data_IF_431779797121
#
_entry.id   IF_431779797121
#
_cell.length_a   1.000
_cell.length_b   1.000
_cell.length_c   1.000
_cell.angle_alpha   90.00
_cell.angle_beta   90.00
_cell.angle_gamma   90.00
#
_symmetry.space_group_name_H-M   'P 1'
#
loop_
_entity.id
_entity.type
_entity.pdbx_description
1 polymer ?
#
# COMPACT_ATOMS: atom_id res chain seq x y z
N UNK A 1 -65.67 -40.10 37.10
CA UNK A 1 -66.11 -41.44 37.51
C UNK A 1 -65.94 -42.13 35.90
N UNK A 2 -64.32 -42.21 36.05
CA UNK A 2 -63.93 -43.48 36.16
C UNK A 2 -64.32 -45.04 35.80
N UNK A 3 -63.34 -46.09 35.26
CA UNK A 3 -63.88 -46.88 34.37
C UNK A 3 -63.56 -47.03 32.99
N UNK A 4 -63.47 -47.85 32.03
CA UNK A 4 -63.14 -49.41 31.98
C UNK A 4 -62.20 -49.14 30.53
N UNK A 5 -60.96 -50.19 30.19
CA UNK A 5 -60.92 -51.01 29.67
C UNK A 5 -60.69 -51.46 28.39
N UNK A 6 -59.56 -52.16 28.04
CA UNK A 6 -59.31 -53.23 26.94
C UNK A 6 -60.49 -53.19 25.61
N UNK A 7 -59.65 -53.85 24.44
CA UNK A 7 -59.64 -54.92 23.47
C UNK A 7 -60.91 -54.63 22.06
N UNK A 8 -60.06 -54.91 20.98
CA UNK A 8 -60.66 -55.96 19.63
C UNK A 8 -60.86 -54.76 18.49
N UNK A 9 -60.10 -55.23 17.59
CA UNK A 9 -60.81 -55.62 15.78
C UNK A 9 -61.19 -54.61 14.70
N UNK A 10 -61.16 -54.74 14.00
CA UNK A 10 -60.31 -55.78 12.42
C UNK A 10 -60.83 -55.55 11.90
N UNK A 11 -60.15 -54.77 10.48
CA UNK A 11 -60.78 -55.30 8.96
C UNK A 11 -59.71 -54.74 7.98
N UNK A 12 -58.68 -55.28 7.76
CA UNK A 12 -58.74 -56.05 6.59
C UNK A 12 -58.44 -55.10 5.10
N UNK A 13 -57.26 -55.44 4.15
CA UNK A 13 -56.35 -56.74 4.02
C UNK A 13 -55.68 -56.05 3.21
N UNK A 14 -54.16 -56.92 2.88
CA UNK A 14 -53.08 -57.42 1.86
C UNK A 14 -52.24 -55.82 1.22
N UNK A 15 -51.06 -56.58 1.38
CA UNK A 15 -50.31 -57.41 0.97
C UNK A 15 -49.27 -56.66 1.09
N UNK A 16 -48.12 -57.77 1.74
CA UNK A 16 -46.10 -57.51 2.07
C UNK A 16 -46.22 -58.98 0.98
N UNK A 17 -44.75 -59.32 0.30
CA UNK A 17 -43.65 -58.55 1.60
C UNK A 17 -42.33 -58.57 0.63
N UNK A 18 -40.99 -57.80 1.29
CA UNK A 18 -39.78 -57.83 0.62
C UNK A 18 -39.23 -56.72 -0.48
N UNK A 19 -38.22 -56.32 -0.61
CA UNK A 19 -37.35 -56.19 0.19
C UNK A 19 -36.76 -54.51 0.69
N UNK A 20 -36.00 -54.39 1.82
CA UNK A 20 -35.11 -53.35 2.15
C UNK A 20 -34.01 -53.25 1.08
N UNK A 21 -33.03 -51.57 0.58
CA UNK A 21 -32.50 -51.05 1.67
C UNK A 21 -32.43 -49.85 0.51
N UNK A 22 -32.88 -48.45 1.14
CA UNK A 22 -31.96 -46.89 0.61
C UNK A 22 -31.40 -46.41 -0.40
N UNK A 23 -31.95 -45.34 -0.72
CA UNK A 23 -31.67 -43.77 -0.94
C UNK A 23 -30.36 -43.99 -2.06
N UNK A 24 -30.61 -43.12 -3.17
CA UNK A 24 -30.11 -41.79 -3.96
C UNK A 24 -31.16 -41.29 -5.07
N UNK A 25 -31.03 -40.15 -5.65
CA UNK A 25 -31.65 -39.29 -6.42
C UNK A 25 -32.50 -38.71 -5.71
N UNK A 26 -32.49 -37.17 -6.09
CA UNK A 26 -32.10 -35.99 -6.14
C UNK A 26 -32.63 -34.98 -6.33
N UNK A 27 -32.35 -33.74 -7.18
CA UNK A 27 -33.06 -32.88 -7.69
C UNK A 27 -32.13 -31.57 -6.29
N UNK A 28 -31.27 -30.72 -6.97
CA UNK A 28 -31.27 -29.54 -8.25
C UNK A 28 -32.02 -28.43 -7.55
N UNK A 29 -31.66 -27.30 -6.53
CA UNK A 29 -31.77 -26.15 -6.57
C UNK A 29 -30.52 -25.64 -6.81
N UNK A 30 -30.79 -24.86 -8.33
CA UNK A 30 -30.62 -23.13 -8.78
C UNK A 30 -29.73 -22.52 -7.74
N UNK A 31 -27.89 -22.71 -7.54
CA UNK A 31 -27.52 -21.80 -7.16
C UNK A 31 -27.10 -20.75 -8.22
N UNK A 32 -27.77 -19.46 -8.10
CA UNK A 32 -28.03 -18.00 -8.29
C UNK A 32 -26.00 -18.02 -8.51
N UNK A 33 -25.43 -17.68 -9.46
CA UNK A 33 -24.27 -16.72 -9.31
C UNK A 33 -24.13 -15.76 -8.80
N UNK A 34 -24.31 -15.49 -7.39
CA UNK A 34 -24.19 -13.81 -6.69
C UNK A 34 -22.79 -13.70 -7.15
N UNK A 35 -22.31 -12.71 -8.50
CA UNK A 35 -21.68 -11.25 -8.60
C UNK A 35 -21.21 -10.96 -7.37
N UNK A 36 -19.89 -11.13 -6.91
CA UNK A 36 -19.10 -10.96 -5.55
C UNK A 36 -18.29 -9.79 -6.12
N UNK A 37 -18.87 -8.47 -5.82
CA UNK A 37 -18.23 -7.34 -5.86
C UNK A 37 -17.07 -6.56 -5.12
N UNK A 38 -16.05 -6.63 -5.80
CA UNK A 38 -14.74 -6.40 -5.31
C UNK A 38 -14.86 -4.93 -4.89
N UNK A 39 -15.43 -4.94 -3.59
CA UNK A 39 -15.04 -3.31 -3.27
C UNK A 39 -14.08 -3.71 -1.90
N UNK A 40 -12.34 -3.10 -2.44
CA UNK A 40 -11.63 -2.60 -2.03
C UNK A 40 -12.32 -0.75 -1.92
N UNK A 41 -12.91 -1.08 -0.33
CA UNK A 41 -12.91 0.91 -0.17
C UNK A 41 -11.75 1.37 -0.12
N UNK A 42 -11.16 2.28 -1.21
CA UNK A 42 -10.23 3.51 -0.75
C UNK A 42 -11.06 4.03 0.45
N UNK A 43 -10.50 4.16 1.78
CA UNK A 43 -10.83 5.02 2.72
C UNK A 43 -9.56 5.64 3.25
N UNK A 44 -9.60 6.88 3.87
CA UNK A 44 -8.69 7.96 4.12
C UNK A 44 -7.61 8.04 4.82
N UNK A 45 -6.38 8.61 4.04
CA UNK A 45 -5.02 9.25 4.71
C UNK A 45 -4.65 8.06 5.46
N UNK A 46 -3.65 7.57 4.14
CA UNK A 46 -2.08 6.88 4.65
C UNK A 46 -1.55 6.51 3.97
N UNK A 47 0.01 6.78 3.17
CA UNK A 47 0.80 5.94 2.42
C UNK A 47 0.65 4.32 2.70
N UNK A 48 0.37 4.03 1.35
CA UNK A 48 0.71 2.95 1.13
C UNK A 48 0.36 1.60 2.35
N UNK A 49 -1.13 1.99 2.71
CA UNK A 49 -1.28 1.03 3.34
C UNK A 49 -2.86 0.43 2.73
N UNK A 50 -2.59 -1.09 2.43
CA UNK A 50 -3.73 -1.91 2.13
C UNK A 50 -4.53 -2.56 2.56
N UNK A 51 -5.80 -1.98 3.09
CA UNK A 51 -6.90 -2.87 3.66
C UNK A 51 -7.14 -4.44 2.88
N UNK A 52 -7.13 -5.37 3.77
CA UNK A 52 -7.68 -6.24 3.53
C UNK A 52 -8.77 -7.01 4.34
N UNK A 53 -9.39 -7.22 3.71
CA UNK A 53 -10.63 -8.31 3.93
C UNK A 53 -10.70 -9.63 4.00
N UNK A 54 -10.51 -10.57 5.46
CA UNK A 54 -10.19 -11.77 5.94
C UNK A 54 -12.37 -12.46 5.32
N UNK A 55 -12.86 -12.34 4.42
CA UNK A 55 -14.07 -12.95 4.68
C UNK A 55 -14.18 -14.21 3.79
N UNK A 56 -13.39 -15.11 2.74
CA UNK A 56 -13.43 -16.12 2.30
C UNK A 56 -11.76 -16.36 1.69
N UNK A 57 -11.83 -17.59 2.13
CA UNK A 57 -10.76 -18.18 2.20
C UNK A 57 -9.58 -17.97 0.64
N UNK A 58 -10.41 -18.67 -0.05
CA UNK A 58 -9.61 -19.17 -1.34
C UNK A 58 -8.85 -17.26 -2.27
N UNK A 59 -9.72 -16.59 -1.96
CA UNK A 59 -9.28 -15.13 -2.17
C UNK A 59 -8.08 -14.13 -1.43
N UNK A 60 -7.56 -14.81 -0.41
CA UNK A 60 -6.54 -14.55 0.16
C UNK A 60 -5.49 -14.83 -0.30
N UNK A 61 -5.23 -15.87 -1.24
CA UNK A 61 -4.01 -16.73 -1.82
C UNK A 61 -3.37 -15.88 -2.93
N UNK A 62 -4.51 -15.18 -3.61
CA UNK A 62 -4.12 -14.16 -4.70
C UNK A 62 -3.91 -12.72 -4.58
N UNK A 63 -4.02 -12.69 -3.18
CA UNK A 63 -3.12 -10.76 -2.63
C UNK A 63 -1.63 -10.86 -3.35
N UNK A 64 -1.44 -9.78 -3.49
CA UNK A 64 0.19 -9.39 -3.84
C UNK A 64 0.02 -7.81 -3.50
N UNK A 65 1.31 -7.22 -2.66
CA UNK A 65 1.62 -6.09 -2.49
C UNK A 65 3.10 -6.05 -2.93
N UNK A 66 3.52 -5.08 -3.46
CA UNK A 66 4.89 -4.42 -3.64
C UNK A 66 5.74 -3.75 -2.34
N UNK A 67 6.99 -4.04 -2.55
CA UNK A 67 7.61 -3.19 -1.77
C UNK A 67 7.64 -1.50 -1.77
N UNK A 68 7.46 -0.60 -1.40
CA UNK A 68 7.95 1.15 -1.99
C UNK A 68 9.28 1.11 -2.22
N UNK A 69 10.23 0.62 -2.05
CA UNK A 69 11.52 0.79 -1.79
C UNK A 69 12.50 0.11 -2.96
N UNK A 70 12.40 -1.39 -2.73
CA UNK A 70 13.06 -2.58 -3.37
C UNK A 70 12.11 -3.45 -4.00
N UNK A 71 12.15 -4.32 -4.59
CA UNK A 71 11.45 -5.12 -5.27
C UNK A 71 11.13 -6.47 -4.15
N UNK A 72 10.35 -6.66 -3.19
CA UNK A 72 9.78 -7.47 -2.52
C UNK A 72 8.28 -7.37 -3.19
N UNK A 73 7.85 -8.68 -3.40
CA UNK A 73 6.43 -8.75 -3.58
C UNK A 73 5.83 -9.89 -1.91
N UNK A 74 4.65 -9.28 -1.41
CA UNK A 74 4.23 -10.07 0.19
C UNK A 74 2.92 -10.88 -1.07
N UNK A 75 2.95 -12.22 -0.55
CA UNK A 75 1.83 -13.05 -0.94
C UNK A 75 1.36 -13.61 0.43
N UNK A 76 0.19 -14.41 0.62
CA UNK A 76 -0.10 -15.35 1.47
C UNK A 76 -0.90 -16.53 1.76
N UNK A 77 -0.64 -17.95 2.42
CA UNK A 77 -1.10 -19.04 1.79
C UNK A 77 -1.55 -19.42 3.03
N UNK A 78 -2.78 -20.16 3.25
CA UNK A 78 -2.72 -21.23 4.38
C UNK A 78 -1.71 -21.21 5.72
N UNK A 79 -1.92 -21.62 6.13
CA UNK A 79 -1.03 -21.77 7.60
C UNK A 79 -1.22 -23.12 8.21
N UNK A 80 0.11 -24.14 8.38
CA UNK A 80 0.21 -25.57 8.87
C UNK A 80 0.24 -25.27 10.40
N UNK A 81 0.76 -24.11 10.83
CA UNK A 81 0.64 -23.99 12.60
C UNK A 81 -0.61 -23.71 13.21
N UNK A 82 -0.90 -24.47 14.35
CA UNK A 82 -1.85 -24.24 15.23
C UNK A 82 -2.25 -22.45 15.69
N UNK A 83 -3.29 -22.23 15.59
CA UNK A 83 -3.68 -20.89 15.54
C UNK A 83 -3.48 -20.02 14.53
N UNK A 84 -2.31 -20.43 13.49
CA UNK A 84 -2.21 -19.23 12.74
C UNK A 84 -3.11 -19.56 11.54
N UNK A 85 -3.74 -18.73 10.45
CA UNK A 85 -4.83 -19.04 9.81
C UNK A 85 -3.67 -18.81 8.10
N UNK A 86 -3.08 -17.86 8.63
CA UNK A 86 -1.98 -17.42 7.10
C UNK A 86 -0.50 -17.42 7.75
N UNK A 87 0.27 -17.78 6.34
CA UNK A 87 1.89 -17.45 6.57
C UNK A 87 1.71 -16.13 5.53
N UNK A 88 2.54 -15.09 5.25
CA UNK A 88 3.27 -14.23 4.99
C UNK A 88 4.53 -14.69 4.15
N UNK A 89 4.29 -14.77 2.82
CA UNK A 89 5.60 -15.54 2.25
C UNK A 89 6.24 -13.98 1.40
N UNK A 90 7.40 -13.53 1.69
CA UNK A 90 8.25 -12.42 0.85
C UNK A 90 9.37 -13.06 0.15
N UNK A 91 9.05 -12.65 -1.34
CA UNK A 91 10.32 -13.05 -1.99
C UNK A 91 10.88 -11.39 -2.28
N UNK A 92 11.95 -11.68 -2.02
CA UNK A 92 12.90 -10.63 -2.55
C UNK A 92 13.26 -10.78 -4.13
N UNK A 93 13.18 -10.07 -5.09
CA UNK A 93 13.24 -10.36 -6.17
C UNK A 93 14.50 -9.69 -6.37
N UNK A 94 15.87 -10.29 -7.39
CA UNK A 94 16.66 -9.86 -7.56
C UNK A 94 17.00 -10.36 -9.00
N UNK A 95 17.49 -9.07 -9.71
CA UNK A 95 17.71 -9.11 -11.45
C UNK A 95 18.77 -10.32 -11.57
N UNK A 96 19.65 -10.60 -10.54
CA UNK A 96 20.48 -11.97 -10.94
C UNK A 96 19.20 -13.66 -10.59
N UNK A 97 18.34 -13.43 -11.49
CA UNK A 97 17.94 -14.63 -11.54
C UNK A 97 17.98 -15.52 -10.98
N UNK A 98 19.52 -16.29 -10.28
CA UNK A 98 19.75 -16.74 -9.54
C UNK A 98 19.43 -16.90 -8.11
N UNK A 99 18.77 -16.10 -7.70
CA UNK A 99 19.18 -15.85 -6.29
C UNK A 99 17.37 -15.22 -5.96
N UNK A 100 16.91 -15.97 -6.24
CA UNK A 100 15.09 -15.87 -5.46
C UNK A 100 15.48 -16.05 -4.41
N UNK A 101 15.26 -15.16 -3.06
CA UNK A 101 15.14 -15.38 -1.81
C UNK A 101 13.00 -15.18 -1.01
N UNK A 102 12.89 -16.65 -0.94
CA UNK A 102 11.59 -16.57 -0.27
C UNK A 102 11.64 -16.71 1.11
N UNK A 103 11.14 -15.89 1.76
CA UNK A 103 11.06 -16.08 3.46
C UNK A 103 9.52 -16.12 3.99
N UNK A 104 9.08 -17.16 5.10
CA UNK A 104 8.02 -17.25 5.46
C UNK A 104 7.70 -17.33 6.46
N UNK A 105 6.43 -16.63 7.18
CA UNK A 105 6.34 -16.51 8.67
C UNK A 105 4.84 -16.30 8.89
N UNK A 106 4.38 -17.24 9.98
CA UNK A 106 2.80 -17.05 10.63
C UNK A 106 2.78 -15.79 11.00
N UNK A 107 0.92 -15.30 10.26
CA UNK A 107 1.08 -13.62 10.65
C UNK A 107 -0.15 -13.31 10.93
N UNK A 108 -1.43 -14.05 10.83
CA UNK A 108 -2.96 -13.67 10.69
C UNK A 108 -3.09 -14.77 11.34
N UNK A 109 -3.76 -14.77 12.85
CA UNK A 109 -4.65 -15.46 13.72
C UNK A 109 -6.16 -15.25 13.24
N UNK A 110 -7.23 -16.17 13.86
CA UNK A 110 -8.62 -15.78 13.15
C UNK A 110 -9.36 -14.99 13.67
N UNK A 111 -8.92 -14.08 14.98
CA UNK A 111 -9.42 -13.10 15.19
C UNK A 111 -9.85 -11.59 14.87
N UNK A 112 -9.33 -10.99 14.35
CA UNK A 112 -9.38 -9.31 14.31
C UNK A 112 -10.50 -9.53 12.26
N UNK A 113 -11.41 -8.84 12.39
CA UNK A 113 -12.19 -8.61 11.18
C UNK A 113 -11.51 -7.87 10.23
N UNK A 114 -10.63 -6.74 10.40
CA UNK A 114 -10.19 -6.22 9.07
C UNK A 114 -8.65 -6.05 9.49
N UNK A 115 -7.89 -5.96 8.45
CA UNK A 115 -6.20 -6.24 8.60
C UNK A 115 -6.03 -5.15 7.45
N UNK A 116 -4.96 -3.52 7.74
CA UNK A 116 -4.19 -3.22 7.30
C UNK A 116 -2.91 -3.48 6.98
N UNK A 117 -2.41 -3.30 6.00
CA UNK A 117 -0.95 -3.95 5.69
C UNK A 117 0.24 -3.29 5.31
N UNK A 118 1.50 -3.11 5.28
CA UNK A 118 2.66 -1.95 4.28
C UNK A 118 3.69 -3.41 4.52
N UNK A 119 4.64 -3.43 3.59
CA UNK A 119 5.63 -3.84 3.21
C UNK A 119 6.76 -2.66 3.02
N UNK A 120 7.83 -2.65 3.57
CA UNK A 120 8.95 -1.83 3.25
C UNK A 120 10.03 -2.21 3.23
N UNK A 121 10.86 -2.23 2.20
CA UNK A 121 12.40 -3.11 1.93
C UNK A 121 13.20 -2.14 2.38
N UNK A 122 14.39 -2.90 2.87
CA UNK A 122 15.67 -1.61 3.05
C UNK A 122 16.60 -2.68 1.78
N UNK A 123 17.78 -1.41 1.56
CA UNK A 123 18.92 -2.01 1.16
C UNK A 123 19.46 -3.36 1.44
N UNK A 124 19.72 -3.19 2.91
CA UNK A 124 20.25 -4.51 4.03
C UNK A 124 19.86 -5.89 4.25
N UNK A 125 19.21 -6.33 2.99
CA UNK A 125 18.38 -7.39 3.45
C UNK A 125 17.47 -8.09 4.02
N UNK A 126 16.69 -6.62 4.63
CA UNK A 126 15.52 -6.75 5.45
C UNK A 126 14.48 -6.13 4.93
N UNK A 127 13.07 -6.68 5.53
CA UNK A 127 11.97 -6.56 4.96
C UNK A 127 11.18 -5.90 6.17
N UNK A 128 10.39 -4.97 6.16
CA UNK A 128 9.50 -4.36 7.19
C UNK A 128 7.69 -4.84 7.07
N UNK A 129 7.53 -5.50 7.30
CA UNK A 129 6.37 -5.93 7.56
C UNK A 129 5.31 -5.48 8.77
N UNK A 130 4.33 -4.42 8.50
CA UNK A 130 4.00 -3.98 9.17
C UNK A 130 2.11 -4.67 9.35
N UNK A 131 1.57 -4.98 10.00
CA UNK A 131 0.18 -5.46 10.36
C UNK A 131 -0.54 -4.19 11.19
N UNK A 132 -1.28 -3.59 10.85
CA UNK A 132 -2.57 -3.22 11.70
C UNK A 132 -3.55 -3.99 12.03
N UNK A 133 -3.93 -4.38 13.08
CA UNK A 133 -5.33 -5.58 13.52
C UNK A 133 -6.59 -4.75 14.15
N UNK A 134 -7.52 -4.17 13.00
CA UNK A 134 -8.52 -3.38 13.85
C UNK A 134 -9.91 -4.54 14.46
N UNK A 135 -10.24 -4.03 15.73
CA UNK A 135 -11.41 -5.27 16.25
C UNK A 135 -12.74 -4.03 16.58
N UNK A 136 -13.86 -4.82 16.49
CA UNK A 136 -14.78 -4.05 17.30
C UNK A 136 -14.98 -2.65 17.90
N UNK A 137 -13.90 -3.27 19.43
CA UNK A 137 -13.57 -2.41 20.06
C UNK A 137 -11.83 -1.95 19.55
N UNK A 138 -12.11 -0.45 19.12
CA UNK A 138 -10.61 0.19 19.11
C UNK A 138 -9.72 0.18 20.13
N UNK A 139 -10.09 0.28 21.11
CA UNK A 139 -9.05 0.44 22.41
C UNK A 139 -8.87 -1.19 22.74
N UNK A 140 -9.02 -2.12 21.62
CA UNK A 140 -7.96 -3.31 21.65
C UNK A 140 -7.03 -3.54 19.82
N UNK A 141 -7.67 -2.18 19.67
CA UNK A 141 -6.39 -2.32 18.06
C UNK A 141 -5.33 -2.61 18.29
N UNK A 142 -4.17 -3.42 17.22
CA UNK A 142 -3.07 -3.69 17.58
C UNK A 142 -1.75 -2.94 16.13
N UNK A 143 -0.66 -3.01 16.67
CA UNK A 143 -0.04 -2.67 15.50
C UNK A 143 1.25 -3.87 15.71
N UNK A 144 1.34 -4.96 14.68
CA UNK A 144 2.59 -5.82 14.99
C UNK A 144 3.40 -4.96 13.95
N UNK A 145 4.87 -5.19 14.11
CA UNK A 145 5.44 -4.75 13.47
C UNK A 145 6.78 -6.15 13.13
N UNK A 146 7.11 -6.92 11.98
CA UNK A 146 7.70 -7.70 11.40
C UNK A 146 8.95 -7.47 10.63
N UNK A 147 9.75 -7.57 11.13
CA UNK A 147 11.14 -7.37 10.69
C UNK A 147 12.08 -8.60 9.97
N UNK A 148 12.09 -8.89 8.96
CA UNK A 148 12.42 -9.91 8.18
C UNK A 148 13.99 -9.79 7.52
N UNK A 149 14.80 -11.09 8.19
CA UNK A 149 16.53 -11.03 7.63
C UNK A 149 16.12 -11.77 6.28
N UNK A 150 15.92 -11.11 5.34
CA UNK A 150 16.02 -12.19 3.92
C UNK A 150 17.25 -12.85 3.51
N UNK A 151 18.41 -12.89 3.84
CA UNK A 151 19.61 -13.41 4.08
C UNK A 151 19.55 -14.92 5.01
N UNK A 152 18.43 -15.17 6.05
CA UNK A 152 18.43 -16.63 6.98
C UNK A 152 17.18 -16.47 7.30
N UNK A 153 15.91 -16.12 6.52
CA UNK A 153 14.61 -15.96 6.60
C UNK A 153 14.09 -16.09 8.35
N UNK A 154 14.84 -15.03 9.12
CA UNK A 154 15.05 -15.21 10.64
C UNK A 154 14.24 -13.97 10.60
N UNK A 155 12.65 -13.59 11.54
CA UNK A 155 12.39 -12.74 11.64
C UNK A 155 12.12 -12.51 13.19
N UNK A 156 11.66 -11.09 13.19
CA UNK A 156 11.63 -10.45 14.84
C UNK A 156 10.06 -9.51 14.98
N UNK A 157 9.35 -10.31 15.72
CA UNK A 157 7.75 -9.69 15.51
C UNK A 157 7.88 -8.35 17.10
N UNK A 158 7.56 -7.37 16.40
CA UNK A 158 7.53 -6.02 17.50
C UNK A 158 6.32 -5.99 17.90
N UNK A 159 5.34 -6.03 18.40
CA UNK A 159 4.02 -5.52 19.18
C UNK A 159 4.25 -4.17 19.90
N UNK A 160 3.85 -3.03 19.11
CA UNK A 160 4.44 -1.88 18.87
C UNK A 160 3.50 -0.72 19.81
N UNK A 161 2.21 -1.05 19.58
CA UNK A 161 1.12 -0.57 19.64
C UNK A 161 -0.34 -1.50 20.32
N UNK A 162 -0.88 -0.92 21.26
CA UNK A 162 -2.15 -1.17 22.01
C UNK A 162 -3.24 -0.87 22.20
N UNK A 163 -4.17 -0.65 21.98
CA UNK A 163 -5.56 0.29 22.29
C UNK A 163 -5.88 1.77 21.65
N UNK A 164 -5.34 1.47 20.23
CA UNK A 164 -5.72 2.78 19.27
C UNK A 164 -6.86 2.73 18.58
N UNK A 165 -7.35 3.71 18.09
CA UNK A 165 -8.27 4.36 17.49
C UNK A 165 -7.23 5.05 15.94
N UNK A 166 -7.23 3.98 15.37
CA UNK A 166 -6.00 3.92 14.66
C UNK A 166 -6.20 5.04 13.22
N UNK A 167 -7.82 5.36 12.86
CA UNK A 167 -8.07 6.16 11.97
C UNK A 167 -7.95 7.47 12.39
N UNK A 168 -8.81 7.57 13.66
CA UNK A 168 -8.92 9.05 13.85
C UNK A 168 -8.60 10.00 14.01
N UNK A 169 -7.18 9.23 14.44
CA UNK A 169 -6.03 9.79 14.78
C UNK A 169 -4.81 9.85 13.82
N UNK A 170 -4.87 9.77 12.67
CA UNK A 170 -4.05 10.04 11.06
C UNK A 170 -2.74 8.66 10.99
N UNK A 171 -3.28 7.44 11.03
CA UNK A 171 -2.48 6.42 11.27
C UNK A 171 -1.53 6.19 12.08
N UNK A 172 -0.21 5.86 10.97
CA UNK A 172 0.97 5.22 11.69
C UNK A 172 2.23 5.86 10.55
N UNK A 173 3.12 5.74 10.62
CA UNK A 173 4.00 5.84 9.52
C UNK A 173 5.89 5.15 9.77
N UNK A 174 6.15 4.46 8.84
CA UNK A 174 7.49 3.60 8.92
C UNK A 174 8.14 4.75 7.82
N UNK A 175 9.76 5.10 8.28
CA UNK A 175 9.98 6.14 7.61
C UNK A 175 11.45 5.38 7.45
N UNK A 176 12.22 4.48 6.24
CA UNK A 176 13.22 4.65 6.29
C UNK A 176 14.45 5.65 6.30
N UNK A 177 15.24 5.22 6.69
CA UNK A 177 16.27 6.69 6.99
C UNK A 177 17.80 6.11 5.81
N UNK A 178 17.50 6.56 4.30
CA UNK A 178 18.44 6.21 3.26
C UNK A 178 19.90 6.76 3.68
N UNK A 179 20.29 7.07 4.90
CA UNK A 179 21.98 7.56 5.19
C UNK A 179 22.24 6.71 6.27
N UNK A 180 21.31 5.87 6.95
CA UNK A 180 21.51 5.27 8.32
C UNK A 180 20.70 4.06 8.34
N UNK A 181 21.25 3.12 7.31
CA UNK A 181 20.77 2.13 7.35
C UNK A 181 20.52 0.59 7.74
N UNK A 182 21.42 0.91 8.98
CA UNK A 182 20.87 -0.33 10.14
C UNK A 182 20.05 0.44 11.26
N UNK A 183 18.97 1.61 10.44
CA UNK A 183 17.58 2.05 11.35
C UNK A 183 16.47 2.42 10.32
N UNK A 184 15.39 2.55 10.83
CA UNK A 184 14.34 3.29 10.77
C UNK A 184 13.08 3.79 11.56
N UNK A 185 12.54 4.85 11.45
CA UNK A 185 11.53 5.27 12.39
C UNK A 185 10.63 4.59 12.26
N UNK A 186 9.55 4.48 13.39
CA UNK A 186 8.07 4.64 13.37
C UNK A 186 7.83 5.23 14.00
N UNK A 187 6.48 6.09 13.30
CA UNK A 187 6.03 7.19 13.93
C UNK A 187 4.17 6.59 14.35
N UNK A 188 4.33 6.81 15.82
CA UNK A 188 2.98 6.47 16.48
C UNK A 188 1.98 7.82 16.71
N UNK A 189 0.63 7.77 16.63
CA UNK A 189 -0.07 8.86 16.82
C UNK A 189 -0.18 8.52 18.49
N UNK A 190 -0.85 9.63 18.84
CA UNK A 190 -1.65 9.22 20.61
C UNK A 190 -0.49 8.98 21.40
N UNK A 191 0.25 9.50 21.42
CA UNK A 191 1.76 9.42 21.88
C UNK A 191 1.72 9.80 23.13
N UNK A 192 0.50 10.80 24.14
CA UNK A 192 1.07 11.38 25.16
C UNK A 192 1.57 10.72 26.28
N UNK A 193 0.82 10.03 26.68
CA UNK A 193 0.83 8.50 27.94
C UNK A 193 2.37 8.40 27.30
N UNK A 194 2.58 7.95 26.40
CA UNK A 194 3.77 6.83 25.86
C UNK A 194 5.69 7.87 26.01
N UNK A 195 5.21 8.97 25.80
CA UNK A 195 6.03 9.86 25.17
C UNK A 195 6.20 11.19 25.43
N UNK A 196 5.10 11.84 26.04
CA UNK A 196 4.98 13.16 26.51
C UNK A 196 4.28 14.12 25.15
N UNK A 197 4.13 13.48 24.02
CA UNK A 197 3.76 14.42 23.03
C UNK A 197 2.50 13.47 21.90
N UNK A 198 1.75 14.12 21.33
CA UNK A 198 0.86 13.32 20.08
C UNK A 198 1.74 12.86 19.42
N UNK A 199 2.55 12.91 18.68
CA UNK A 199 3.35 12.34 17.80
C UNK A 199 4.75 11.26 18.78
N UNK A 200 4.56 10.18 18.49
CA UNK A 200 5.67 9.48 19.33
C UNK A 200 6.27 8.92 18.15
N UNK A 201 8.23 9.01 18.18
CA UNK A 201 9.00 8.49 17.45
C UNK A 201 9.73 7.52 17.83
N UNK A 202 9.55 6.18 17.24
CA UNK A 202 10.42 4.50 17.85
C UNK A 202 11.43 4.90 16.48
N UNK A 203 12.34 4.87 17.05
CA UNK A 203 13.78 4.32 16.19
C UNK A 203 14.24 2.62 16.81
N UNK A 204 14.13 1.60 15.20
CA UNK A 204 14.62 0.73 15.11
C UNK A 204 15.98 0.79 14.94
N UNK A 205 16.96 -0.41 15.77
CA UNK A 205 18.13 -0.18 15.71
C UNK A 205 18.35 -1.73 14.85
N UNK A 206 18.73 -2.53 13.45
CA UNK A 206 18.76 -3.62 13.05
C UNK A 206 19.64 -4.67 13.72
N UNK A 207 21.38 -3.69 14.16
CA UNK A 207 22.16 -4.53 14.73
C UNK A 207 21.92 -4.96 16.27
N UNK A 208 20.83 -4.28 17.09
CA UNK A 208 20.25 -4.50 18.11
C UNK A 208 19.10 -5.49 18.21
N UNK A 209 18.49 -5.36 16.92
CA UNK A 209 16.85 -6.24 16.94
C UNK A 209 16.02 -5.59 17.80
N UNK A 210 15.87 -4.33 18.02
CA UNK A 210 15.23 -3.35 18.95
C UNK A 210 14.76 -2.24 18.87
N UNK A 211 13.77 -1.91 19.16
CA UNK A 211 12.97 -0.54 19.33
C UNK A 211 13.96 0.24 20.26
N UNK A 212 14.64 1.66 20.21
CA UNK A 212 15.38 2.18 21.07
C UNK A 212 13.67 2.67 22.09
N UNK A 213 13.94 3.59 23.26
CA UNK A 213 12.98 4.43 23.56
C UNK A 213 12.35 5.55 23.13
N UNK A 214 10.75 5.52 23.21
CA UNK A 214 9.61 6.14 22.23
C UNK A 214 10.25 7.97 23.15
N UNK A 215 10.59 8.39 21.79
CA UNK A 215 10.91 10.02 21.80
C UNK A 215 9.76 11.03 21.56
N UNK A 216 9.74 11.70 21.96
CA UNK A 216 8.69 13.28 21.41
C UNK A 216 9.13 13.61 20.14
N UNK A 217 7.73 13.83 19.32
CA UNK A 217 8.35 14.08 18.33
C UNK A 217 7.39 15.54 18.24
N UNK A 218 8.48 16.68 17.63
CA UNK A 218 7.66 18.13 18.13
C UNK A 218 6.88 18.13 17.08
N UNK A 219 6.58 18.23 15.85
CA UNK A 219 5.96 18.59 15.00
C UNK A 219 4.21 18.90 15.85
N UNK A 220 3.85 18.00 16.25
CA UNK A 220 2.27 17.95 16.79
C UNK A 220 2.35 18.79 17.97
N UNK A 221 3.36 18.99 18.63
CA UNK A 221 3.05 20.31 19.82
C UNK A 221 3.04 21.59 19.33
N UNK A 222 3.90 21.91 18.39
CA UNK A 222 3.79 22.95 17.60
C UNK A 222 2.55 23.15 16.72
N UNK A 223 2.03 22.81 16.43
CA UNK A 223 0.48 22.35 15.66
C UNK A 223 -0.81 21.29 16.26
N UNK A 224 -1.21 21.87 16.91
CA UNK A 224 -2.36 20.54 17.29
C UNK A 224 -2.99 20.71 16.78
N UNK A 225 -3.98 21.60 15.90
CA UNK A 225 -5.19 21.25 15.00
C UNK A 225 -4.80 20.97 13.64
N UNK A 226 -3.52 20.00 13.68
CA UNK A 226 -2.61 19.62 12.06
C UNK A 226 -3.23 18.53 12.17
N UNK A 227 -3.55 17.77 11.11
CA UNK A 227 -3.84 16.04 11.14
C UNK A 227 -2.33 15.87 10.06
N UNK A 228 -0.86 15.08 10.11
CA UNK A 228 -0.28 14.69 9.84
C UNK A 228 -1.00 13.70 8.56
N UNK A 229 -0.41 13.65 7.34
CA UNK A 229 -0.75 12.93 5.86
C UNK A 229 0.16 12.13 5.38
N UNK A 230 1.60 12.48 5.28
CA UNK A 230 2.73 12.12 5.21
C UNK A 230 4.15 12.23 5.68
N UNK A 231 4.88 11.53 5.57
CA UNK A 231 6.10 11.72 6.37
C UNK A 231 7.09 10.47 6.04
N UNK A 232 8.18 11.22 5.39
CA UNK A 232 9.22 10.37 4.87
C UNK A 232 10.78 11.10 4.95
N UNK A 233 11.56 10.51 4.96
CA UNK A 233 13.01 11.25 5.17
C UNK A 233 13.78 12.15 3.96
N UNK A 234 14.90 13.52 5.02
CA UNK A 234 14.80 14.14 4.19
C UNK A 234 16.56 13.43 3.78
N UNK A 235 17.44 14.45 3.17
CA UNK A 235 18.78 14.51 3.14
C UNK A 235 19.56 14.49 4.36
N UNK A 236 19.01 15.75 5.06
CA UNK A 236 19.90 15.93 6.11
C UNK A 236 19.52 15.72 7.42
N UNK A 237 19.21 14.20 7.36
CA UNK A 237 18.86 13.27 8.27
C UNK A 237 17.39 13.71 9.11
N UNK A 238 16.64 15.10 8.87
CA UNK A 238 15.57 15.43 9.14
C UNK A 238 14.35 14.91 7.98
N UNK A 239 13.28 15.50 8.31
CA UNK A 239 11.99 14.73 7.07
C UNK A 239 11.32 15.77 6.73
N UNK A 240 10.73 15.39 5.71
CA UNK A 240 9.46 15.91 4.83
C UNK A 240 8.30 15.54 5.73
N UNK A 241 7.17 16.60 5.43
CA UNK A 241 6.37 16.07 6.08
C UNK A 241 4.62 17.04 5.47
N UNK A 242 3.81 16.01 4.85
CA UNK A 242 2.80 16.95 4.62
C UNK A 242 1.42 16.33 5.51
N UNK A 243 0.84 17.88 5.79
CA UNK A 243 0.20 17.86 6.56
C UNK A 243 -1.26 18.91 6.25
N UNK A 244 -2.36 18.51 7.09
CA UNK A 244 -3.48 19.30 6.81
C UNK A 244 -4.50 20.06 8.18
N UNK A 245 -4.41 21.18 8.32
CA UNK A 245 -5.53 22.03 8.90
C UNK A 245 -6.41 22.97 7.98
N UNK A 246 -7.88 22.39 8.60
CA UNK A 246 -8.93 22.55 7.87
C UNK A 246 -9.11 22.46 6.26
N UNK A 247 -8.93 23.31 5.18
CA UNK A 247 -8.85 22.47 4.15
C UNK A 247 -7.86 23.35 3.22
N UNK A 248 -6.90 23.38 4.24
CA UNK A 248 -5.18 24.17 3.79
C UNK A 248 -4.04 22.77 4.27
N UNK A 249 -3.71 22.54 3.41
CA UNK A 249 -2.52 21.82 3.28
C UNK A 249 -0.99 22.24 3.47
N UNK A 250 -0.19 21.83 4.04
CA UNK A 250 1.27 22.57 4.36
C UNK A 250 2.01 21.59 4.25
N UNK A 251 3.13 22.05 3.34
CA UNK A 251 4.55 21.12 3.47
C UNK A 251 5.46 21.61 4.25
N UNK A 252 6.05 20.41 5.31
CA UNK A 252 7.30 21.03 6.12
C UNK A 252 8.36 20.36 5.74
N UNK A 253 9.64 21.23 6.12
CA UNK A 253 10.65 20.63 6.40
C UNK A 253 11.14 20.56 7.91
N UNK A 254 11.06 19.22 8.50
CA UNK A 254 11.44 18.88 10.12
C UNK A 254 12.70 18.59 10.13
N UNK A 255 13.20 19.17 11.40
CA UNK A 255 14.86 18.14 11.95
C UNK A 255 14.11 16.68 12.76
N UNK A 256 15.65 15.90 12.63
CA UNK A 256 15.17 14.44 13.26
C UNK A 256 14.09 14.35 14.72
N UNK A 257 14.12 15.52 15.25
CA UNK A 257 13.11 15.47 16.54
C UNK A 257 12.28 16.07 15.81
N UNK A 258 11.59 16.79 15.03
CA UNK A 258 10.30 17.39 14.60
C UNK A 258 10.00 18.58 14.34
N UNK A 259 11.35 18.89 14.66
CA UNK A 259 11.30 20.82 14.76
C UNK A 259 11.19 21.35 13.57
N UNK A 260 10.28 22.25 12.98
CA UNK A 260 10.35 23.08 12.08
C UNK A 260 11.19 23.50 11.31
N UNK A 261 12.17 23.36 10.28
CA UNK A 261 13.27 23.80 10.16
C UNK A 261 12.52 24.65 9.31
N UNK A 262 11.81 24.92 8.08
CA UNK A 262 11.10 25.49 6.78
C UNK A 262 9.65 24.71 6.48
N UNK A 263 8.90 25.99 6.13
CA UNK A 263 7.58 25.59 5.90
C UNK A 263 7.25 26.23 4.67
N UNK A 264 6.52 25.82 4.00
CA UNK A 264 5.85 26.58 2.93
C UNK A 264 3.72 26.65 2.99
N UNK A 265 3.32 27.52 3.20
CA UNK A 265 2.07 28.00 3.77
C UNK A 265 1.26 28.39 2.34
N UNK A 266 1.70 28.57 1.37
CA UNK A 266 1.14 29.11 -0.11
C UNK A 266 -0.28 28.15 -0.14
N UNK A 267 -1.02 28.74 -0.42
CA UNK A 267 -2.35 27.81 -0.96
C UNK A 267 -1.71 27.35 -2.11
N UNK A 268 -1.05 26.38 -2.06
CA UNK A 268 -1.79 25.10 -3.10
C UNK A 268 -2.81 24.34 -3.13
N UNK A 269 -3.95 25.14 -2.65
CA UNK A 269 -5.14 24.35 -2.70
C UNK A 269 -5.46 23.69 -4.24
N UNK A 270 -4.32 23.80 -5.31
CA UNK A 270 -4.51 23.64 -6.43
C UNK A 270 -3.53 22.03 -6.73
N UNK A 271 -2.37 22.43 -6.01
CA UNK A 271 -1.39 21.59 -6.17
C UNK A 271 -2.01 20.19 -4.94
N UNK A 272 -2.11 20.50 -3.62
CA UNK A 272 -2.24 19.77 -2.60
C UNK A 272 -3.86 19.35 -2.62
N UNK A 273 -4.62 19.71 -2.74
CA UNK A 273 -6.13 18.71 -3.92
C UNK A 273 -5.53 17.76 -4.83
N UNK A 274 -4.37 18.26 -5.78
CA UNK A 274 -4.07 17.16 -6.25
C UNK A 274 -3.16 16.03 -6.15
N UNK A 275 -2.35 16.07 -5.10
CA UNK A 275 -1.86 15.48 -3.50
C UNK A 275 -2.89 14.42 -3.09
N UNK A 276 -4.16 15.12 -3.18
CA UNK A 276 -5.17 13.89 -2.41
C UNK A 276 -4.92 12.32 -2.97
N UNK A 277 -4.71 11.64 -2.08
CA UNK A 277 -4.07 10.10 -2.25
C UNK A 277 -5.63 9.59 -2.37
N UNK A 278 -6.65 9.25 -3.45
CA UNK A 278 -8.12 9.02 -3.70
C UNK A 278 -8.93 8.13 -2.20
N UNK A 279 -9.61 8.71 -1.62
CA UNK A 279 -10.65 8.10 -1.76
C UNK A 279 -12.13 8.54 -1.85
N UNK A 280 -12.91 7.36 -2.51
CA UNK A 280 -14.63 7.58 -2.50
C UNK A 280 -14.87 8.89 -3.36
N UNK A 281 -15.53 8.26 -4.71
CA UNK A 281 -17.08 8.75 -4.89
C UNK A 281 -18.33 9.14 -3.61
N UNK A 282 -18.81 10.10 -3.74
CA UNK A 282 -20.35 9.93 -3.70
C UNK A 282 -20.66 12.03 -2.86
N UNK A 283 -20.73 12.28 -4.42
CA UNK A 283 -21.99 13.22 -4.39
C UNK A 283 -21.45 14.57 -5.28
N UNK A 284 -21.98 14.37 -6.37
CA UNK A 284 -22.62 15.33 -7.65
C UNK A 284 -21.89 16.71 -8.07
N UNK A 285 -21.16 16.43 -9.13
CA UNK A 285 -20.94 17.35 -10.26
C UNK A 285 -19.50 18.53 -9.83
N UNK A 286 -18.94 16.90 -9.78
CA UNK A 286 -17.13 17.42 -10.05
C UNK A 286 -16.52 16.54 -11.21
N UNK A 287 -16.30 16.50 -12.14
CA UNK A 287 -15.43 15.54 -12.97
C UNK A 287 -13.88 15.64 -13.18
N UNK A 288 -13.53 15.49 -11.88
CA UNK A 288 -12.14 15.58 -11.52
C UNK A 288 -11.64 14.48 -11.52
N UNK A 289 -11.02 14.51 -12.91
CA UNK A 289 -10.16 12.61 -13.56
C UNK A 289 -8.34 13.08 -12.77
N UNK A 290 -9.07 12.58 -11.53
CA UNK A 290 -7.62 12.79 -10.74
C UNK A 290 -6.94 11.43 -10.88
N UNK A 291 -5.73 11.34 -11.68
CA UNK A 291 -4.68 10.77 -12.12
C UNK A 291 -3.80 10.75 -11.12
N UNK A 292 -4.13 10.32 -9.94
CA UNK A 292 -3.27 9.78 -9.04
C UNK A 292 -3.67 8.26 -8.46
N UNK A 293 -4.26 7.43 -9.09
CA UNK A 293 -4.88 6.16 -8.25
C UNK A 293 -3.79 5.47 -8.60
N UNK A 294 -2.56 5.59 -8.93
CA UNK A 294 -1.27 4.97 -8.90
C UNK A 294 0.11 5.08 -8.62
N UNK A 295 -0.09 6.74 -8.36
CA UNK A 295 1.62 7.34 -7.37
C UNK A 295 2.17 6.92 -5.95
N UNK A 296 2.18 4.89 -6.31
CA UNK A 296 2.31 4.26 -5.16
C UNK A 296 3.96 4.26 -5.21
N UNK A 297 4.35 4.83 -5.64
CA UNK A 297 6.00 5.37 -5.55
C UNK A 297 6.63 6.69 -5.06
N UNK A 298 6.55 7.31 -4.03
CA UNK A 298 7.51 8.36 -3.94
C UNK A 298 8.30 8.15 -3.33
N UNK A 299 9.83 7.51 -3.07
CA UNK A 299 11.06 7.49 -2.48
C UNK A 299 11.33 8.48 -2.84
N UNK A 300 11.46 9.29 -1.57
CA UNK A 300 12.56 10.09 -1.42
C UNK A 300 13.90 10.27 -0.55
N UNK A 301 15.03 10.13 -1.50
CA UNK A 301 16.26 9.97 -1.63
C UNK A 301 16.62 11.78 -1.56
N UNK A 302 16.42 12.57 -0.48
CA UNK A 302 17.07 13.84 -0.01
C UNK A 302 16.59 15.40 -0.80
N UNK A 303 15.49 14.85 -1.54
CA UNK A 303 14.74 15.80 -2.22
C UNK A 303 13.41 15.58 -1.97
N UNK A 304 12.37 16.83 -2.23
CA UNK A 304 11.14 16.31 -2.46
C UNK A 304 10.89 16.72 -4.02
N UNK A 305 10.34 15.79 -5.15
CA UNK A 305 9.89 15.95 -6.17
C UNK A 305 8.60 15.75 -6.34
N UNK A 306 7.64 16.52 -7.19
CA UNK A 306 6.14 16.33 -7.27
C UNK A 306 6.13 16.34 -8.64
N UNK A 307 5.20 15.54 -9.27
CA UNK A 307 4.48 15.96 -10.74
C UNK A 307 3.50 15.84 -10.98
N UNK A 308 2.30 16.51 -11.52
CA UNK A 308 0.61 16.76 -11.37
C UNK A 308 0.33 17.40 -12.62
N UNK A 309 -1.45 17.20 -13.11
CA UNK A 309 -1.93 18.09 -14.08
C UNK A 309 -2.45 19.38 -13.73
N UNK A 310 -2.42 19.97 -14.32
CA UNK A 310 -4.01 20.82 -13.41
C UNK A 310 -5.26 20.38 -14.56
N UNK A 311 -6.11 20.97 -13.69
CA UNK A 311 -7.89 20.58 -14.18
C UNK A 311 -7.78 21.27 -15.90
N UNK A 312 -8.12 21.06 -16.90
CA UNK A 312 -8.35 21.16 -17.72
C UNK A 312 -7.22 21.77 -18.99
N UNK A 313 -5.63 20.52 -18.60
CA UNK A 313 -4.48 20.40 -19.09
C UNK A 313 -4.05 19.02 -18.98
N UNK A 314 -4.59 18.14 -19.58
CA UNK A 314 -4.16 16.72 -19.29
C UNK A 314 -3.15 16.40 -19.84
N UNK A 315 -2.96 17.57 -20.40
CA UNK A 315 -1.52 16.64 -21.40
C UNK A 315 -0.30 17.71 -20.85
N UNK A 316 -0.02 18.35 -20.21
CA UNK A 316 0.34 19.28 -19.45
C UNK A 316 0.73 18.83 -18.31
N UNK A 317 2.20 18.41 -17.82
CA UNK A 317 2.72 17.69 -16.95
C UNK A 317 3.26 18.68 -16.12
N UNK A 318 3.20 19.57 -14.88
CA UNK A 318 4.00 20.18 -14.06
C UNK A 318 4.33 19.87 -12.89
N UNK A 319 5.95 19.47 -13.10
CA UNK A 319 6.87 18.92 -12.57
C UNK A 319 7.61 20.42 -11.64
N UNK A 320 8.18 19.66 -10.18
CA UNK A 320 8.95 20.75 -9.25
C UNK A 320 9.98 19.99 -9.03
N UNK A 321 10.36 20.36 -7.93
CA UNK A 321 11.45 19.72 -6.99
C UNK A 321 12.43 21.02 -5.75
N UNK A 322 12.28 20.72 -4.67
CA UNK A 322 12.35 21.50 -3.34
C UNK A 322 13.66 20.47 -2.50
N UNK A 323 14.74 21.42 -2.29
CA UNK A 323 15.81 20.54 -1.46
C UNK A 323 15.21 20.50 -0.21
N UNK A 324 16.26 19.99 0.73
CA UNK A 324 15.71 20.01 1.99
C UNK A 324 15.14 20.50 3.16
N UNK A 325 15.66 22.53 2.48
CA UNK A 325 14.67 23.49 3.09
C UNK A 325 13.91 24.16 2.37
N UNK A 326 13.42 23.18 1.44
CA UNK A 326 11.78 23.91 0.55
C UNK A 326 12.02 24.80 0.11
N UNK A 327 13.91 25.02 -0.53
CA UNK A 327 13.85 25.63 -1.70
C UNK A 327 13.34 24.91 -2.92
N UNK A 328 12.92 25.94 -3.84
CA UNK A 328 12.69 25.77 -5.26
C UNK A 328 14.22 24.93 -6.06
N UNK A 329 14.39 24.05 -6.51
CA UNK A 329 15.81 23.37 -7.43
C UNK A 329 15.07 23.85 -8.43
N UNK A 330 14.00 23.13 -9.05
CA UNK A 330 13.29 23.76 -10.11
C UNK A 330 11.55 23.89 -10.25
N UNK A 331 10.86 24.64 -11.36
CA UNK A 331 9.26 24.14 -11.70
C UNK A 331 9.20 24.47 -12.88
N UNK A 332 9.24 23.16 -13.64
CA UNK A 332 8.83 23.05 -15.27
C UNK A 332 7.50 22.54 -15.47
N UNK A 333 6.95 23.02 -16.57
CA UNK A 333 5.85 21.99 -17.40
C UNK A 333 6.31 21.29 -18.36
N UNK A 334 6.13 20.30 -18.55
CA UNK A 334 5.93 18.87 -20.02
C UNK A 334 5.06 19.47 -20.37
N UNK A 335 4.80 19.31 -21.74
CA UNK A 335 3.72 19.21 -22.89
C UNK A 335 4.09 17.49 -23.46
N UNK A 336 3.45 17.00 -22.75
CA UNK A 336 2.58 15.48 -23.42
C UNK A 336 2.70 15.64 -24.97
N UNK A 337 2.85 15.09 -25.68
CA UNK A 337 1.83 14.85 -26.88
C UNK A 337 0.60 14.13 -26.90
N UNK A 338 0.71 13.48 -25.96
CA UNK A 338 -0.60 12.42 -25.38
C UNK A 338 -0.85 12.51 -24.33
N UNK A 339 -2.26 12.24 -24.12
CA UNK A 339 -2.72 11.74 -22.35
C UNK A 339 -1.92 10.60 -22.08
N UNK A 340 -1.94 10.62 -20.66
CA UNK A 340 -1.40 9.76 -19.93
C UNK A 340 -2.44 9.72 -18.66
N UNK A 341 -2.75 8.24 -18.43
CA UNK A 341 -3.74 7.66 -17.84
C UNK A 341 -2.64 7.47 -16.00
N UNK A 342 -1.30 7.28 -16.15
CA UNK A 342 -0.66 7.04 -15.02
C UNK A 342 0.65 8.06 -14.89
N UNK A 343 0.93 8.79 -13.83
CA UNK A 343 2.32 9.37 -13.45
C UNK A 343 2.59 8.21 -12.33
N UNK A 344 4.05 8.07 -12.27
CA UNK A 344 4.95 8.01 -11.37
C UNK A 344 6.06 8.66 -11.13
N UNK A 345 6.66 9.08 -10.27
CA UNK A 345 7.85 9.96 -10.00
C UNK A 345 9.34 8.92 -9.26
N UNK A 346 10.50 9.25 -9.72
CA UNK A 346 11.31 9.28 -8.90
C UNK A 346 12.84 9.97 -8.50
N UNK A 347 12.93 10.23 -7.29
CA UNK A 347 13.67 11.77 -6.81
C UNK A 347 15.43 10.52 -6.92
N UNK A 348 16.04 11.31 -7.62
CA UNK A 348 17.21 10.95 -8.07
C UNK A 348 18.40 11.48 -7.36
N UNK A 349 19.18 10.65 -6.74
CA UNK A 349 20.18 10.91 -5.13
C UNK A 349 20.48 12.03 -5.55
N UNK A 350 20.97 12.83 -6.69
CA UNK A 350 22.12 13.97 -7.52
C UNK A 350 21.38 14.98 -7.84
N UNK A 351 19.99 15.19 -7.13
CA UNK A 351 18.94 16.04 -7.89
C UNK A 351 18.54 15.61 -9.09
N UNK A 352 17.15 16.06 -9.56
CA UNK A 352 16.43 16.06 -10.57
C UNK A 352 15.48 14.62 -9.89
N UNK A 353 14.95 14.45 -10.96
CA UNK A 353 13.36 13.16 -11.11
C UNK A 353 13.32 12.19 -12.09
N UNK A 354 13.24 11.32 -12.43
CA UNK A 354 12.90 10.42 -13.47
C UNK A 354 11.02 10.26 -13.08
N UNK A 355 10.31 10.70 -14.35
CA UNK A 355 8.67 10.78 -14.52
C UNK A 355 8.62 9.67 -15.39
N UNK A 356 7.56 8.79 -14.70
CA UNK A 356 7.32 7.82 -15.79
C UNK A 356 5.76 8.73 -16.01
N UNK A 357 5.17 8.01 -17.16
CA UNK A 357 4.05 8.17 -17.71
C UNK A 357 3.58 7.29 -18.82
N UNK A 358 2.43 7.11 -19.11
CA UNK A 358 1.64 5.90 -19.71
C UNK A 358 1.20 6.74 -20.93
N UNK A 359 1.36 5.67 -22.81
CA UNK A 359 1.13 6.38 -23.44
C UNK A 359 -0.38 5.62 -23.65
N UNK A 360 -1.26 5.93 -23.92
CA UNK A 360 -2.79 4.86 -24.24
C UNK A 360 -3.17 5.08 -25.45
N UNK A 361 -3.72 4.12 -26.51
CA UNK A 361 -3.90 4.44 -27.63
C UNK A 361 -5.07 4.45 -27.69
N UNK A 362 -5.72 5.50 -28.32
CA UNK A 362 -7.13 6.71 -28.76
C UNK A 362 -8.20 6.41 -27.17
N UNK A 363 -7.10 6.79 -26.47
CA UNK A 363 -7.42 7.06 -24.61
C UNK A 363 -8.45 5.78 -23.56
N UNK A 364 -7.89 4.67 -24.68
CA UNK A 364 -8.49 4.06 -23.96
C UNK A 364 -7.60 2.91 -23.22
N UNK A 365 -8.16 2.18 -21.77
CA UNK A 365 -7.70 2.17 -20.64
C UNK A 365 -7.03 0.99 -21.09
N UNK A 366 -7.24 0.01 -21.17
CA UNK A 366 -7.08 -1.13 -21.98
C UNK A 366 -5.86 -1.06 -23.07
N UNK A 367 -5.46 -0.56 -23.39
CA UNK A 367 -4.22 -0.18 -24.49
C UNK A 367 -2.97 1.10 -23.98
N UNK A 368 -3.28 1.49 -22.23
CA UNK A 368 -1.87 1.59 -22.29
C UNK A 368 -0.49 0.25 -22.08
N UNK A 369 0.03 0.63 -23.09
CA UNK A 369 1.20 -0.50 -23.43
C UNK A 369 2.05 0.08 -23.30
N UNK A 370 2.64 1.24 -23.80
CA UNK A 370 3.62 2.34 -23.86
C UNK A 370 4.22 2.80 -22.83
N UNK A 371 4.77 2.58 -22.25
CA UNK A 371 5.54 3.13 -20.72
C UNK A 371 7.29 4.40 -21.70
N UNK A 372 6.75 5.58 -20.94
CA UNK A 372 7.62 6.35 -21.45
C UNK A 372 8.47 7.09 -20.25
N UNK A 373 10.09 6.77 -20.26
CA UNK A 373 10.18 7.65 -18.72
C UNK A 373 10.95 8.80 -19.74
N UNK A 374 10.99 9.87 -18.42
CA UNK A 374 11.44 11.10 -18.95
C UNK A 374 12.19 11.44 -17.90
N UNK A 375 13.28 12.05 -17.79
CA UNK A 375 14.66 12.51 -16.77
C UNK A 375 14.49 14.31 -16.62
N UNK A 376 14.47 14.35 -15.51
CA UNK A 376 14.71 16.20 -14.87
C UNK A 376 16.11 16.24 -14.55
N UNK A 377 16.61 17.26 -14.68
CA UNK A 377 18.14 17.49 -14.43
C UNK A 377 17.89 17.94 -13.11
N UNK A 378 19.11 18.40 -12.22
CA UNK A 378 19.28 19.62 -11.33
C UNK A 378 18.24 20.75 -11.82
N UNK A 379 18.59 21.32 -12.56
CA UNK A 379 17.98 22.44 -13.55
C UNK A 379 16.67 22.71 -13.73
N UNK A 380 15.85 21.07 -14.16
CA UNK A 380 14.84 21.15 -14.31
C UNK A 380 15.02 20.80 -15.97
N UNK A 381 15.64 20.55 -16.61
CA UNK A 381 16.41 20.32 -17.97
C UNK A 381 15.70 18.99 -18.24
N UNK A 382 15.01 18.84 -19.22
CA UNK A 382 14.54 17.16 -19.32
C UNK A 382 14.68 17.01 -20.75
N UNK A 383 14.72 15.47 -20.79
CA UNK A 383 15.20 14.11 -22.16
C UNK A 383 14.22 13.31 -21.70
N UNK A 384 14.01 12.70 -22.85
CA UNK A 384 13.82 11.02 -23.07
C UNK A 384 14.67 10.33 -22.82
N UNK A 385 14.47 9.77 -21.73
CA UNK A 385 15.45 8.77 -20.52
C UNK A 385 15.26 7.43 -21.59
N UNK A 386 13.88 6.94 -21.64
CA UNK A 386 13.96 5.13 -22.12
C UNK A 386 12.34 5.25 -22.40
N UNK A 387 12.10 4.56 -23.62
CA UNK A 387 10.96 4.36 -24.15
C UNK A 387 10.01 3.30 -24.34
N UNK A 388 9.48 2.15 -23.84
CA UNK A 388 9.37 0.65 -24.22
C UNK A 388 7.86 0.12 -23.85
N UNK A 389 7.42 -0.48 -24.33
CA UNK A 389 6.26 -1.51 -25.10
C UNK A 389 6.23 -2.97 -24.18
N UNK A 390 5.13 -3.01 -23.68
CA UNK A 390 5.09 -4.16 -23.08
C UNK A 390 3.42 -5.05 -23.68
N UNK A 391 3.50 -5.20 -24.84
CA UNK A 391 2.38 -5.57 -25.73
C UNK A 391 1.62 -6.87 -24.57
N UNK A 392 1.98 -7.75 -23.60
CA UNK A 392 1.61 -8.76 -22.74
C UNK A 392 0.71 -8.15 -21.74
N UNK A 393 0.80 -7.28 -21.01
CA UNK A 393 0.91 -6.09 -19.70
C UNK A 393 -0.72 -5.55 -20.39
N UNK A 394 -1.62 -5.61 -19.62
CA UNK A 394 -2.67 -5.01 -20.13
C UNK A 394 -3.23 -4.82 -18.28
N UNK A 395 -3.31 -3.48 -18.26
CA UNK A 395 -4.05 -3.19 -16.68
C UNK A 395 -5.28 -2.26 -16.94
N UNK A 396 -6.30 -2.63 -15.97
CA UNK A 396 -6.99 -1.70 -15.31
C UNK A 396 -6.26 -1.29 -14.09
N UNK A 397 -5.24 -1.51 -13.72
CA UNK A 397 -4.41 -1.24 -12.11
C UNK A 397 -3.04 -1.47 -11.92
N UNK A 398 -2.49 -0.82 -12.87
CA UNK A 398 -0.91 -0.71 -12.81
C UNK A 398 -0.66 -0.33 -11.53
N UNK A 399 0.55 -0.92 -10.77
CA UNK A 399 1.25 -0.74 -9.84
C UNK A 399 2.67 -0.55 -10.10
N UNK A 400 3.19 0.65 -9.85
CA UNK A 400 4.88 0.76 -10.29
C UNK A 400 5.87 0.95 -8.96
N UNK A 401 6.65 0.75 -9.01
CA UNK A 401 7.92 1.39 -8.18
C UNK A 401 9.01 1.28 -9.21
N UNK A 402 9.93 2.10 -8.72
CA UNK A 402 11.65 2.22 -8.64
C UNK A 402 12.22 1.64 -7.37
N UNK A 403 14.03 1.35 -8.23
CA UNK A 403 14.23 0.79 -7.12
C UNK A 403 15.77 1.20 -8.05
N UNK A 404 16.93 1.28 -7.45
CA UNK A 404 18.69 1.20 -7.52
C UNK A 404 19.08 0.08 -7.44
N UNK A 405 19.57 -0.76 -8.59
CA UNK A 405 20.15 -2.07 -8.34
C UNK A 405 21.53 -1.96 -9.42
N UNK A 406 22.74 -2.32 -8.75
CA UNK A 406 24.26 -2.22 -9.35
C UNK A 406 24.06 -1.25 -10.53
N UNK A 407 23.97 -0.05 -9.90
CA UNK A 407 23.82 1.54 -10.22
C UNK A 407 22.52 1.71 -11.85
N UNK A 408 22.10 0.70 -11.85
CA UNK A 408 20.98 0.70 -12.90
C UNK A 408 19.92 1.50 -11.91
N UNK A 409 19.00 2.03 -13.00
CA UNK A 409 17.24 2.36 -12.41
C UNK A 409 16.49 1.55 -12.88
N UNK A 410 15.82 0.78 -11.88
CA UNK A 410 14.70 -0.22 -12.36
C UNK A 410 13.43 -0.18 -12.16
N UNK A 411 12.15 -0.29 -12.88
CA UNK A 411 10.90 -0.12 -12.79
C UNK A 411 10.53 -1.62 -12.76
N UNK A 412 9.96 -1.80 -11.59
CA UNK A 412 8.94 -2.62 -11.12
C UNK A 412 7.89 -2.38 -11.41
N UNK A 413 6.63 -3.15 -11.92
CA UNK A 413 5.12 -3.12 -12.46
C UNK A 413 4.54 -4.26 -12.13
N UNK A 414 3.01 -4.45 -11.98
CA UNK A 414 2.54 -5.46 -11.66
C UNK A 414 0.96 -4.98 -12.98
N UNK A 415 1.20 -5.74 -13.41
CA UNK A 415 -0.23 -5.82 -14.65
C UNK A 415 -1.18 -6.81 -15.07
N UNK A 416 -2.15 -6.74 -15.18
CA UNK A 416 -3.26 -8.30 -15.67
C UNK A 416 -2.64 -8.72 -17.00
N UNK A 417 -2.29 -10.52 -16.55
CA UNK A 417 -2.42 -10.96 -17.70
C UNK A 417 -3.81 -11.95 -18.36
N UNK A 418 -4.42 -11.44 -19.43
CA UNK A 418 -5.52 -12.10 -19.71
C UNK A 418 -5.43 -13.49 -19.74
N UNK A 419 -6.08 -14.71 -19.19
CA UNK A 419 -5.58 -16.19 -19.48
C UNK A 419 -6.10 -16.46 -21.23
N UNK A 420 -5.79 -17.08 -21.88
CA UNK A 420 -6.61 -17.90 -22.63
C UNK A 420 -8.22 -17.80 -22.56
N UNK A 421 -9.19 -17.50 -22.95
CA UNK A 421 -10.38 -17.54 -22.94
C UNK A 421 -11.15 -17.01 -21.46
N UNK A 422 -11.44 -15.64 -21.80
CA UNK A 422 -12.19 -14.28 -21.69
C UNK A 422 -12.88 -14.41 -19.44
N UNK A 423 -12.63 -15.20 -19.06
CA UNK A 423 -12.80 -15.72 -17.29
C UNK A 423 -12.28 -15.42 -16.29
N UNK A 424 -10.55 -14.99 -16.23
CA UNK A 424 -10.13 -14.87 -14.94
C UNK A 424 -8.29 -13.91 -15.86
N UNK A 425 -7.84 -12.90 -15.05
CA UNK A 425 -6.49 -12.33 -15.34
C UNK A 425 -5.50 -13.05 -13.74
N UNK A 426 -4.39 -13.31 -14.37
CA UNK A 426 -3.62 -13.50 -13.83
C UNK A 426 -2.90 -12.47 -13.61
N UNK A 427 -2.49 -11.54 -12.31
CA UNK A 427 -1.52 -11.13 -11.79
C UNK A 427 0.15 -11.34 -12.07
N UNK A 428 0.72 -10.35 -12.99
CA UNK A 428 1.74 -10.74 -13.62
C UNK A 428 3.08 -9.51 -13.08
N UNK A 429 3.94 -10.31 -12.51
CA UNK A 429 5.16 -8.77 -12.11
C UNK A 429 6.08 -8.79 -13.05
N UNK A 430 6.29 -7.64 -13.56
CA UNK A 430 7.88 -7.35 -14.61
C UNK A 430 8.52 -6.13 -13.70
N UNK A 431 9.85 -6.79 -14.36
CA UNK A 431 10.98 -5.61 -14.38
C UNK A 431 11.48 -4.89 -15.14
N UNK A 432 12.11 -3.97 -15.34
CA UNK A 432 12.82 -3.06 -16.62
C UNK A 432 14.33 -2.47 -16.14
N UNK A 433 15.28 -2.65 -15.89
CA UNK A 433 16.55 -1.70 -15.70
C UNK A 433 16.68 -1.20 -16.77
N UNK A 434 17.47 0.42 -16.53
CA UNK A 434 17.72 1.50 -17.75
C UNK A 434 18.97 1.79 -16.99
#
# INVERSE_FOLDING_TARGET
MGFLLLYKMLSFAKTLPVLFILLQMGWAEEKRSSELDFKSSPLENTNYLQRIHIYNEDNFEKFFLLSSNYPSKLSFRASSIPDYKYDAFIERLSFNSNSRKICSFPVFGYDPTTYYIRLESTNNDYEIFQVIKTYDNPATNLIDIYIINMANCQYTKNEVLKGYDYFNYGGSFLVYNPRNEDYFDFFSFNGQETCGSYICKHTYNFAKQSFGKPMAFGFSNNNPNTKLLYIGSSSDQGYFAISKNGNKYFLYSLTSNGDTINTINESYDKMLKLLRVSTSYEDSNIYILLIVSHCRSIIFVGTFGACYFLEGKEKEVFCLQFDNKLNYKFNKSLNLDYETKHLAIYNLNRDGLLLLSTYCENNEYEKCQEFRLTKFDSTGAYSEFSKFRDATCFSKKHQFTFFEEDGNICLFYICDSQQEKNTSYDYIIRSRCF
#
